data_IF_813146914309
#
_entry.id   IF_813146914309
#
_cell.length_a   1.000
_cell.length_b   1.000
_cell.length_c   1.000
_cell.angle_alpha   90.00
_cell.angle_beta   90.00
_cell.angle_gamma   90.00
#
_symmetry.space_group_name_H-M   'P 1'
#
loop_
_entity.id
_entity.type
_entity.pdbx_description
1 polymer ?
#
# COMPACT_ATOMS: atom_id res chain seq x y z
N UNK A 1 21.14 -18.18 11.64
CA UNK A 1 19.52 -18.67 12.27
C UNK A 1 18.46 -17.61 11.43
N UNK A 2 18.19 -17.82 10.66
CA UNK A 2 16.44 -16.95 9.90
C UNK A 2 15.31 -17.47 11.64
N UNK A 3 15.05 -16.33 12.23
CA UNK A 3 13.90 -16.03 12.75
C UNK A 3 12.49 -16.16 12.06
N UNK A 4 12.00 -17.13 11.93
CA UNK A 4 10.68 -17.04 11.35
C UNK A 4 9.74 -16.04 11.83
N UNK A 5 9.47 -15.05 12.12
CA UNK A 5 8.58 -14.06 12.60
C UNK A 5 7.73 -14.97 12.21
N UNK A 6 6.39 -14.84 13.24
CA UNK A 6 5.02 -15.45 12.87
C UNK A 6 4.30 -14.35 12.28
N UNK A 7 3.62 -14.43 11.02
CA UNK A 7 2.97 -13.13 10.71
C UNK A 7 1.77 -13.02 11.52
N UNK A 8 1.55 -11.82 11.96
CA UNK A 8 0.22 -11.82 12.94
C UNK A 8 -0.36 -10.45 11.63
N UNK A 9 -1.75 -10.99 11.44
CA UNK A 9 -2.83 -9.98 10.32
C UNK A 9 -2.91 -8.85 11.14
N UNK A 10 -3.38 -9.03 12.04
CA UNK A 10 -4.30 -7.62 12.91
C UNK A 10 -2.32 -6.34 12.77
N UNK A 11 -1.36 -6.76 13.50
CA UNK A 11 -0.14 -6.15 13.30
C UNK A 11 0.02 -5.49 11.89
N UNK A 12 -0.36 -6.42 11.15
CA UNK A 12 0.52 -5.72 9.84
C UNK A 12 -0.43 -4.98 9.21
N UNK A 13 -2.06 -5.28 9.37
CA UNK A 13 -3.09 -4.17 9.16
C UNK A 13 -2.88 -2.53 9.79
N UNK A 14 -2.55 -2.61 11.60
CA UNK A 14 -2.15 -1.37 12.09
C UNK A 14 -1.33 -0.60 11.53
N UNK A 15 0.14 -1.69 11.19
CA UNK A 15 1.42 -1.08 10.37
C UNK A 15 0.45 -0.25 9.23
N UNK A 16 0.22 -1.49 8.04
CA UNK A 16 -0.64 -0.46 6.97
C UNK A 16 -1.56 0.97 6.83
N UNK A 17 -2.14 1.20 7.86
CA UNK A 17 -2.91 1.86 8.49
C UNK A 17 -2.23 3.31 8.76
N UNK A 18 -0.93 3.34 9.09
CA UNK A 18 -0.04 4.09 10.01
C UNK A 18 0.37 4.41 8.71
N UNK A 19 1.34 3.59 8.14
CA UNK A 19 1.84 4.38 6.45
C UNK A 19 0.79 4.94 5.91
N UNK A 20 -0.35 4.75 5.65
CA UNK A 20 -1.63 5.39 4.60
C UNK A 20 -1.41 6.85 5.48
N UNK A 21 -2.03 7.00 6.24
CA UNK A 21 -1.62 8.04 7.13
C UNK A 21 -0.68 8.99 6.58
N UNK A 22 0.32 8.66 7.36
CA UNK A 22 1.95 9.18 6.75
C UNK A 22 2.07 9.54 5.45
N UNK A 23 1.55 8.59 4.40
CA UNK A 23 1.45 9.00 3.08
C UNK A 23 0.46 10.08 2.42
N UNK A 24 -0.70 10.01 3.13
CA UNK A 24 -1.22 10.92 2.71
C UNK A 24 -1.52 12.24 3.44
N UNK A 25 0.07 12.22 4.75
CA UNK A 25 0.13 13.64 5.42
C UNK A 25 1.34 14.26 3.99
N UNK A 26 2.35 13.25 3.54
CA UNK A 26 2.98 13.50 3.04
C UNK A 26 2.70 14.62 1.33
N UNK A 27 1.54 13.89 0.99
CA UNK A 27 0.60 14.24 -0.39
C UNK A 27 0.15 15.63 -0.02
N UNK A 28 -0.42 15.95 1.11
CA UNK A 28 -1.31 17.05 1.45
C UNK A 28 -0.31 18.15 1.52
N UNK A 29 0.92 17.72 2.06
CA UNK A 29 1.60 19.16 2.57
C UNK A 29 2.88 19.13 1.15
N UNK A 30 2.86 18.33 0.31
CA UNK A 30 3.20 18.35 -1.24
C UNK A 30 5.02 17.83 -1.11
N UNK A 31 4.83 17.51 0.22
CA UNK A 31 6.76 16.64 0.27
C UNK A 31 7.44 15.34 -0.25
N UNK A 32 5.92 14.79 -0.70
CA UNK A 32 6.12 14.05 -2.19
C UNK A 32 5.27 13.89 -3.22
N UNK A 33 5.38 13.99 -4.32
CA UNK A 33 4.45 14.07 -5.80
C UNK A 33 3.43 12.58 -5.51
N UNK A 34 2.21 12.66 -5.90
CA UNK A 34 1.72 11.20 -6.34
C UNK A 34 2.54 10.56 -6.92
N UNK A 35 3.25 10.86 -8.30
CA UNK A 35 4.01 10.04 -9.01
C UNK A 35 5.30 9.30 -8.01
N UNK A 36 5.60 9.99 -6.84
CA UNK A 36 7.01 9.50 -6.47
C UNK A 36 6.19 8.32 -5.99
N UNK A 37 5.14 8.96 -4.75
CA UNK A 37 4.79 7.89 -3.74
C UNK A 37 4.25 6.43 -4.67
N UNK A 38 3.53 6.43 -5.90
CA UNK A 38 3.45 5.43 -6.43
C UNK A 38 4.89 4.67 -7.00
N UNK A 39 5.76 5.16 -7.52
CA UNK A 39 7.12 5.02 -8.04
C UNK A 39 7.55 4.23 -6.61
N UNK A 40 7.60 4.65 -5.24
CA UNK A 40 8.13 4.03 -4.34
C UNK A 40 7.11 2.61 -3.66
N UNK A 41 5.84 3.00 -4.24
CA UNK A 41 4.99 1.60 -4.12
C UNK A 41 4.94 0.79 -4.86
N UNK A 42 4.71 1.17 -6.28
CA UNK A 42 5.17 0.10 -7.18
C UNK A 42 5.62 -1.20 -7.10
N UNK A 43 5.44 -2.65 -6.92
CA UNK A 43 6.44 -3.52 -7.25
C UNK A 43 6.74 -3.68 -8.63
N UNK A 44 6.21 -3.04 -9.62
CA UNK A 44 6.18 -2.64 -10.88
C UNK A 44 6.36 -0.99 -11.27
N UNK A 45 7.09 -0.41 -10.64
CA UNK A 45 7.62 0.75 -11.11
C UNK A 45 7.72 1.23 -12.94
N UNK A 46 7.86 0.38 -13.42
CA UNK A 46 7.84 0.47 -14.65
C UNK A 46 6.67 -0.05 -15.16
N UNK A 47 5.40 -0.14 -14.72
CA UNK A 47 4.10 -0.92 -15.04
C UNK A 47 2.97 0.31 -14.76
N UNK A 48 2.85 1.44 -16.14
CA UNK A 48 2.11 2.88 -15.90
C UNK A 48 0.15 2.02 -15.28
N UNK A 49 -0.10 2.05 -14.06
CA UNK A 49 -1.12 1.68 -14.32
C UNK A 49 -2.47 2.76 -14.54
N UNK A 50 -2.94 3.39 -15.96
CA UNK A 50 -3.78 4.20 -16.33
C UNK A 50 -5.14 4.09 -15.89
N UNK A 51 -5.32 2.91 -15.46
CA UNK A 51 -6.84 2.57 -14.86
C UNK A 51 -7.22 1.69 -14.25
N UNK A 52 -7.40 1.49 -12.97
CA UNK A 52 -7.98 0.46 -11.99
C UNK A 52 -8.89 -0.04 -11.72
N UNK A 53 -10.00 -0.90 -11.98
CA UNK A 53 -11.07 -1.38 -11.05
C UNK A 53 -11.20 -2.16 -10.19
N UNK A 54 -11.36 -2.56 -8.84
CA UNK A 54 -11.52 -3.55 -8.16
C UNK A 54 -12.87 -4.22 -8.28
N UNK A 55 -13.14 -5.15 -9.30
CA UNK A 55 -14.16 -5.60 -8.81
C UNK A 55 -14.57 -7.27 -7.45
N UNK A 56 -15.08 -6.78 -6.71
CA UNK A 56 -15.10 -7.66 -5.43
C UNK A 56 -16.66 -8.31 -5.59
N UNK A 57 -16.26 -9.78 -5.76
CA UNK A 57 -17.33 -10.67 -6.15
C UNK A 57 -16.94 -11.60 -4.28
N UNK A 58 -18.42 -10.95 -3.77
CA UNK A 58 -18.51 -11.46 -2.80
C UNK A 58 -19.31 -13.44 -2.84
N UNK A 59 -18.23 -13.99 -2.62
CA UNK A 59 -19.32 -15.80 -2.85
C UNK A 59 -19.59 -16.14 -1.47
N UNK A 60 -21.03 -16.02 -1.43
CA UNK A 60 -21.89 -16.85 -0.43
C UNK A 60 -21.67 -18.23 -0.83
N UNK A 61 -21.62 -19.00 0.42
CA UNK A 61 -21.58 -20.87 0.35
C UNK A 61 -22.97 -21.21 0.83
#
# INVERSE_FOLDING_TARGET
MRQVCHYHPAERQREKERSRAFDAFQLDHGYVSQGELRARNGFFSSLEVLSSSVICQERFD
#
